data_IF_279402385655
#
_entry.id   IF_279402385655
#
_cell.length_a   1.000
_cell.length_b   1.000
_cell.length_c   1.000
_cell.angle_alpha   90.00
_cell.angle_beta   90.00
_cell.angle_gamma   90.00
#
_symmetry.space_group_name_H-M   'P 1'
#
loop_
_entity.id
_entity.type
_entity.pdbx_description
1 polymer ?
#
# COMPACT_ATOMS: atom_id res chain seq x y z
N UNK A 1 -5.77 -30.76 -8.41
CA UNK A 1 -5.92 -30.31 -7.71
C UNK A 1 -5.35 -29.51 -6.63
N UNK A 2 -4.04 -30.11 -5.91
CA UNK A 2 -2.92 -29.36 -5.52
C UNK A 2 -2.19 -28.24 -5.94
N UNK A 3 -2.09 -28.27 -7.50
CA UNK A 3 -1.83 -27.19 -8.65
C UNK A 3 -2.30 -25.95 -8.21
N UNK A 4 -3.64 -25.68 -8.38
CA UNK A 4 -4.98 -24.88 -7.93
C UNK A 4 -4.70 -24.72 -6.41
N UNK A 5 -4.18 -25.31 -5.66
CA UNK A 5 -4.08 -25.15 -4.17
C UNK A 5 -2.93 -24.00 -3.88
N UNK A 6 -1.43 -24.46 -4.59
CA UNK A 6 -0.50 -23.71 -4.34
C UNK A 6 -0.67 -22.30 -5.06
N UNK A 7 -1.03 -22.13 -5.74
CA UNK A 7 -1.41 -20.86 -6.54
C UNK A 7 -2.28 -20.47 -5.80
N UNK A 8 -3.31 -20.57 -5.16
CA UNK A 8 -4.30 -19.66 -4.66
C UNK A 8 -3.55 -19.24 -3.03
N UNK A 9 -3.26 -20.48 -2.81
CA UNK A 9 -2.67 -20.18 -0.69
C UNK A 9 -1.11 -19.70 -1.40
N UNK A 10 -0.68 -19.07 -2.22
CA UNK A 10 0.52 -18.64 -2.48
C UNK A 10 1.38 -19.28 -2.25
N UNK A 11 1.83 -20.78 -2.17
CA UNK A 11 2.53 -21.39 -1.57
C UNK A 11 4.19 -21.01 -2.04
N UNK A 12 5.22 -21.02 -1.28
CA UNK A 12 6.67 -21.12 -2.18
C UNK A 12 6.82 -22.01 -3.44
N UNK A 13 7.32 -21.20 -4.48
CA UNK A 13 7.92 -22.13 -5.62
C UNK A 13 6.54 -22.30 -6.59
N UNK A 14 5.31 -21.60 -6.20
CA UNK A 14 4.06 -21.59 -6.61
C UNK A 14 4.22 -21.01 -8.16
N UNK A 15 4.91 -20.86 -8.69
CA UNK A 15 5.11 -19.74 -10.21
C UNK A 15 4.28 -18.76 -10.41
N UNK A 16 3.90 -18.49 -9.22
CA UNK A 16 2.81 -17.09 -9.67
C UNK A 16 3.79 -15.67 -9.52
N UNK A 17 3.64 -14.70 -10.96
CA UNK A 17 4.85 -13.36 -10.39
C UNK A 17 4.52 -12.76 -9.11
N UNK A 18 5.52 -12.16 -8.70
CA UNK A 18 5.49 -11.39 -7.19
C UNK A 18 4.92 -9.84 -7.53
N UNK A 19 5.20 -9.63 -8.43
CA UNK A 19 4.31 -8.19 -9.00
C UNK A 19 2.92 -8.15 -9.01
N UNK A 20 2.46 -9.51 -9.72
CA UNK A 20 0.80 -9.56 -10.11
C UNK A 20 0.30 -9.79 -8.23
N UNK A 21 1.09 -10.34 -7.19
CA UNK A 21 0.42 -10.72 -6.21
C UNK A 21 0.43 -9.23 -5.50
N UNK A 22 1.17 -8.43 -5.65
CA UNK A 22 1.42 -7.11 -4.79
C UNK A 22 0.17 -6.10 -5.29
N UNK A 23 -0.53 -6.26 -6.58
CA UNK A 23 -1.06 -5.54 -7.39
C UNK A 23 -1.92 -5.99 -6.96
N UNK A 24 -2.75 -7.25 -6.87
CA UNK A 24 -3.85 -7.63 -6.67
C UNK A 24 -3.88 -8.08 -4.97
N UNK A 25 -3.17 -8.02 -4.01
CA UNK A 25 -3.20 -7.79 -2.97
C UNK A 25 -4.18 -6.69 -2.41
N UNK A 26 -5.20 -6.97 -1.27
CA UNK A 26 -6.06 -5.99 -0.63
C UNK A 26 -5.33 -5.50 0.60
N UNK A 27 -3.29 -5.27 0.19
CA UNK A 27 -2.90 -4.81 0.93
C UNK A 27 -3.34 -3.02 0.64
N UNK A 28 -3.03 -2.42 1.84
CA UNK A 28 -3.39 -0.45 2.20
C UNK A 28 -2.14 -0.23 1.41
N UNK A 29 -2.45 0.36 0.27
CA UNK A 29 -1.43 1.23 -0.57
C UNK A 29 -0.55 2.03 0.20
N UNK A 30 0.59 2.52 -0.17
CA UNK A 30 1.76 3.61 0.78
C UNK A 30 1.11 4.74 0.55
N UNK A 31 0.91 5.53 1.78
CA UNK A 31 0.87 7.04 1.86
C UNK A 31 0.90 7.68 0.84
N UNK A 32 2.83 7.96 0.00
CA UNK A 32 2.94 8.47 -1.10
C UNK A 32 2.17 8.00 -2.69
N UNK A 33 1.62 6.57 -2.42
CA UNK A 33 0.84 6.23 -3.57
C UNK A 33 -0.84 7.27 -3.59
N UNK A 34 -1.65 7.20 -2.20
CA UNK A 34 -2.14 7.96 -2.45
C UNK A 34 -2.16 9.31 -2.26
N UNK A 35 -1.34 9.60 -1.87
CA UNK A 35 -1.18 11.25 -1.90
C UNK A 35 -0.90 11.59 -3.54
N UNK A 36 -0.49 10.94 -4.25
CA UNK A 36 -0.02 11.35 -5.70
C UNK A 36 -1.56 10.63 -6.25
N UNK A 37 -2.18 10.10 -6.03
CA UNK A 37 -3.70 9.60 -6.67
C UNK A 37 -4.43 10.88 -6.12
N UNK A 38 -4.12 11.46 -5.04
CA UNK A 38 -4.46 12.97 -4.62
C UNK A 38 -4.65 13.96 -5.93
N UNK A 39 -3.39 13.94 -5.59
CA UNK A 39 -3.07 15.23 -6.44
C UNK A 39 -3.24 15.04 -7.98
N UNK A 40 -3.28 13.80 -8.51
CA UNK A 40 -3.73 13.67 -9.51
C UNK A 40 -5.32 13.88 -10.10
N UNK A 41 -6.13 13.35 -9.09
CA UNK A 41 -7.57 14.10 -9.05
C UNK A 41 -8.07 15.26 -9.06
N UNK A 42 -6.93 15.89 -8.21
CA UNK A 42 -7.24 17.73 -8.24
C UNK A 42 -7.32 17.79 -9.37
N UNK A 43 -5.93 18.11 -10.11
CA UNK A 43 -5.12 18.12 -11.66
C UNK A 43 -6.28 17.72 -12.46
N UNK A 44 -6.83 16.62 -12.63
CA UNK A 44 -7.99 16.21 -13.21
C UNK A 44 -9.23 16.78 -13.33
N UNK A 45 -9.81 17.50 -12.17
CA UNK A 45 -10.56 18.57 -11.99
C UNK A 45 -10.53 19.79 -11.98
N UNK A 46 -9.47 20.50 -11.74
CA UNK A 46 -8.87 21.72 -11.73
C UNK A 46 -9.64 22.20 -10.58
N UNK A 47 -9.50 21.27 -9.44
CA UNK A 47 -9.48 21.83 -8.28
C UNK A 47 -8.15 22.21 -6.90
N UNK A 48 -8.87 24.15 -6.95
CA UNK A 48 -7.43 24.21 -6.24
C UNK A 48 -7.53 23.71 -4.36
N UNK A 49 -6.84 22.32 -4.42
CA UNK A 49 -6.32 21.94 -3.36
C UNK A 49 -4.90 21.95 -2.97
N UNK A 50 -4.76 22.49 -1.57
CA UNK A 50 -3.66 22.62 -1.40
C UNK A 50 -2.86 20.89 -0.23
N UNK A 51 -2.13 20.46 -0.86
CA UNK A 51 -1.70 18.89 -0.57
C UNK A 51 -0.58 19.31 0.79
N UNK A 52 -0.17 20.28 1.39
CA UNK A 52 0.75 20.45 2.62
C UNK A 52 -0.18 19.58 3.64
N UNK A 53 -1.17 19.89 4.08
CA UNK A 53 -1.89 19.29 5.02
C UNK A 53 -1.80 17.57 4.97
N UNK A 54 -2.32 17.02 3.98
CA UNK A 54 -2.11 15.88 4.17
C UNK A 54 -1.21 15.37 3.87
N UNK A 55 0.31 15.74 2.94
CA UNK A 55 1.61 15.66 3.21
C UNK A 55 2.38 15.43 4.66
N UNK A 56 1.63 16.35 5.38
CA UNK A 56 2.00 16.22 7.10
C UNK A 56 0.93 14.69 7.81
N UNK A 57 0.09 14.82 7.51
CA UNK A 57 -0.89 13.49 7.98
C UNK A 57 -0.38 12.57 7.48
N UNK A 58 -0.43 11.95 6.17
CA UNK A 58 0.30 11.05 5.55
C UNK A 58 1.71 10.65 5.60
N UNK A 59 2.52 11.55 5.96
CA UNK A 59 3.99 11.33 6.15
C UNK A 59 4.35 11.02 7.93
N UNK A 60 3.49 11.59 8.96
CA UNK A 60 3.68 11.18 9.86
C UNK A 60 4.05 9.93 10.20
N UNK A 61 4.75 9.57 10.57
CA UNK A 61 5.45 8.20 11.17
C UNK A 61 4.75 7.53 12.66
N UNK A 62 3.24 7.51 12.00
CA UNK A 62 2.89 6.48 13.30
C UNK A 62 3.76 5.90 14.11
N UNK A 63 3.85 6.03 15.32
CA UNK A 63 4.97 5.31 16.68
C UNK A 63 3.95 3.91 15.87
N UNK A 64 5.32 3.36 15.80
CA UNK A 64 4.92 1.28 15.38
C UNK A 64 4.76 0.72 16.90
N UNK A 65 3.86 0.70 17.81
CA UNK A 65 3.64 0.20 18.79
C UNK A 65 3.81 -0.86 18.77
N UNK A 66 4.32 -1.76 18.03
CA UNK A 66 4.40 -3.00 17.77
C UNK A 66 6.04 -3.40 17.69
N UNK A 67 7.26 -2.38 17.83
CA UNK A 67 8.17 -2.05 17.52
C UNK A 67 8.66 -1.91 19.27
N UNK A 68 7.66 -0.94 19.56
CA UNK A 68 8.24 -0.60 21.00
C UNK A 68 8.36 -1.93 22.33
N UNK A 69 7.11 -3.01 22.11
CA UNK A 69 6.77 -3.88 22.47
C UNK A 69 8.43 -5.01 22.80
N UNK A 70 8.97 -5.11 21.42
CA UNK A 70 10.00 -5.76 21.13
C UNK A 70 11.19 -5.33 21.44
N UNK A 71 11.59 -4.16 21.58
CA UNK A 71 12.53 -3.82 21.93
C UNK A 71 12.96 -2.98 23.72
N UNK A 72 11.71 -3.68 24.37
CA UNK A 72 11.97 -3.89 26.17
C UNK A 72 12.24 -5.16 26.81
#
# INVERSE_FOLDING_TARGET
KEFISAATELRPDCGVNRQLIELLSVRAPSAEKKLNLLKDIAAEHDLDWDPATAETEFLKKHEDLLVSIILQ
#
